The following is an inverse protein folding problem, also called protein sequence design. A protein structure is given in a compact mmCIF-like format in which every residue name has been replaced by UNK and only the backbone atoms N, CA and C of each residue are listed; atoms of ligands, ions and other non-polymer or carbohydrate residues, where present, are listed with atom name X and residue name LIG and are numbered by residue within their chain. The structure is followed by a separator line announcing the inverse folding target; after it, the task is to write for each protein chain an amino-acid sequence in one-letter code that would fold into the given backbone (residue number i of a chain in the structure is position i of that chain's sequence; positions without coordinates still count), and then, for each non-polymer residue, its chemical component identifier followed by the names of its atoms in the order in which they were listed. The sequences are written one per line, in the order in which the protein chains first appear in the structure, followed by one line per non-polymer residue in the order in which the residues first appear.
data_IF_049013289648
#
_entry.id   IF_049013289648
#
_cell.length_a   1.000
_cell.length_b   1.000
_cell.length_c   1.000
_cell.angle_alpha   90.00
_cell.angle_beta   90.00
_cell.angle_gamma   90.00
#
_symmetry.space_group_name_H-M   'P 1'
#
loop_
_entity.id
_entity.type
_entity.pdbx_description
1 polymer ?
#
# COMPACT_ATOMS: atom_id res chain seq x y z
N UNK A 1 -12.19 -16.93 13.97
CA UNK A 1 -11.64 -16.24 12.24
C UNK A 1 -12.49 -16.33 11.62
N UNK A 2 -12.90 -18.00 10.96
CA UNK A 2 -13.99 -18.26 9.97
C UNK A 2 -15.49 -17.57 9.89
N UNK A 3 -16.26 -17.26 11.26
CA UNK A 3 -17.22 -16.28 10.84
C UNK A 3 -17.21 -15.42 11.18
N UNK A 4 -15.68 -14.39 10.95
CA UNK A 4 -15.66 -13.25 10.02
C UNK A 4 -15.47 -12.92 9.47
N UNK A 5 -14.76 -14.27 8.29
CA UNK A 5 -14.71 -14.46 6.97
C UNK A 5 -15.89 -14.42 6.28
N UNK A 6 -16.91 -15.69 6.44
CA UNK A 6 -18.23 -16.03 6.46
C UNK A 6 -19.35 -15.05 6.43
N UNK A 7 -18.67 -13.72 7.27
CA UNK A 7 -19.64 -12.54 7.25
C UNK A 7 -20.61 -12.73 8.64
N UNK A 8 -20.27 -13.91 9.12
CA UNK A 8 -21.54 -14.05 10.41
C UNK A 8 -21.39 -13.20 11.62
N UNK A 9 -21.38 -11.97 11.82
CA UNK A 9 -20.90 -11.32 12.72
C UNK A 9 -21.52 -11.35 13.86
N UNK A 10 -22.67 -11.93 13.94
CA UNK A 10 -23.49 -12.29 15.18
C UNK A 10 -22.65 -13.36 16.07
N UNK A 11 -22.62 -14.31 15.00
CA UNK A 11 -21.71 -15.16 16.15
C UNK A 11 -20.24 -15.08 16.73
N UNK A 12 -19.57 -14.40 15.54
CA UNK A 12 -18.51 -13.57 15.98
C UNK A 12 -18.43 -12.55 17.28
N UNK A 13 -19.47 -11.77 17.20
CA UNK A 13 -19.79 -10.84 18.25
C UNK A 13 -20.32 -12.02 20.08
N UNK A 14 -20.75 -12.92 19.33
CA UNK A 14 -20.92 -13.90 20.92
C UNK A 14 -19.80 -14.81 21.39
N UNK A 15 -18.91 -15.60 20.11
CA UNK A 15 -17.41 -15.80 20.73
C UNK A 15 -16.76 -14.14 21.64
N UNK A 16 -16.62 -13.60 20.91
CA UNK A 16 -16.07 -12.28 21.09
C UNK A 16 -16.24 -11.86 22.65
N UNK A 17 -17.21 -11.79 23.11
CA UNK A 17 -17.81 -11.83 24.54
C UNK A 17 -17.18 -12.42 25.52
N UNK A 18 -16.64 -13.83 25.39
CA UNK A 18 -16.02 -14.47 26.40
C UNK A 18 -14.79 -14.59 26.80
N UNK A 19 -14.15 -12.65 25.95
CA UNK A 19 -12.76 -12.70 26.09
C UNK A 19 -13.07 -11.30 27.13
N UNK A 20 -11.78 -11.56 28.30
CA UNK A 20 -11.43 -11.13 29.36
C UNK A 20 -10.93 -9.71 28.94
N UNK A 21 -11.08 -8.65 29.73
CA UNK A 21 -10.28 -7.35 29.87
C UNK A 21 -9.04 -7.49 30.73
N UNK A 22 -8.70 -8.84 31.28
CA UNK A 22 -7.34 -8.76 32.39
C UNK A 22 -6.18 -9.22 31.16
N UNK A 23 -6.41 -9.69 29.97
CA UNK A 23 -5.36 -9.92 28.97
C UNK A 23 -5.35 -8.90 28.04
N UNK A 24 -4.39 -7.81 28.32
CA UNK A 24 -4.21 -6.90 27.40
C UNK A 24 -4.11 -7.29 25.93
N UNK A 25 -3.50 -8.47 25.20
CA UNK A 25 -3.25 -8.93 24.28
C UNK A 25 -4.31 -9.52 23.47
N UNK A 26 -5.19 -10.63 24.20
CA UNK A 26 -6.05 -11.00 23.70
C UNK A 26 -7.87 -10.19 23.70
N UNK A 27 -7.51 -8.90 24.94
CA UNK A 27 -8.71 -8.14 24.89
C UNK A 27 -8.09 -7.10 24.21
N UNK A 28 -7.00 -6.92 23.24
CA UNK A 28 -6.92 -6.11 21.96
C UNK A 28 -7.26 -6.73 20.86
N UNK A 29 -6.75 -8.20 20.63
CA UNK A 29 -7.02 -8.71 19.43
C UNK A 29 -9.00 -8.79 19.27
N UNK A 30 -9.89 -8.96 20.31
CA UNK A 30 -11.06 -9.05 20.33
C UNK A 30 -11.45 -7.04 19.61
N UNK A 31 -10.97 -6.31 20.20
CA UNK A 31 -11.46 -4.73 19.64
C UNK A 31 -10.86 -4.57 18.23
N UNK A 32 -9.86 -5.62 18.10
CA UNK A 32 -9.64 -5.18 16.64
C UNK A 32 -10.84 -5.96 15.77
N UNK A 33 -10.91 -7.14 16.55
CA UNK A 33 -11.97 -8.09 15.61
C UNK A 33 -13.36 -7.13 15.48
N UNK A 34 -14.02 -6.52 16.43
CA UNK A 34 -15.15 -5.61 16.67
C UNK A 34 -14.70 -4.53 15.64
N UNK A 35 -13.80 -3.78 15.87
CA UNK A 35 -13.64 -2.97 14.63
C UNK A 35 -13.31 -3.28 13.30
N UNK A 36 -13.27 -4.26 12.49
CA UNK A 36 -13.30 -4.96 11.82
C UNK A 36 -14.91 -5.05 10.69
N UNK A 37 -15.58 -6.40 12.32
CA UNK A 37 -17.49 -5.98 12.23
C UNK A 37 -17.83 -4.73 11.57
N UNK A 38 -17.58 -3.38 13.05
CA UNK A 38 -18.20 -1.79 12.75
C UNK A 38 -17.75 -1.64 11.12
N UNK A 39 -16.38 -2.02 10.72
CA UNK A 39 -16.05 -1.29 9.67
C UNK A 39 -16.61 -1.41 8.46
N UNK A 40 -17.27 -3.04 8.49
CA UNK A 40 -17.77 -3.72 7.28
C UNK A 40 -19.17 -3.70 6.88
N UNK A 41 -19.79 -3.19 8.33
CA UNK A 41 -21.31 -2.77 8.69
C UNK A 41 -21.55 -1.75 8.25
N UNK A 42 -20.88 -0.67 9.23
CA UNK A 42 -21.31 0.87 9.10
C UNK A 42 -19.80 2.02 9.00
N UNK A 43 -18.86 1.49 8.18
CA UNK A 43 -17.89 1.89 7.58
C UNK A 43 -16.64 2.72 8.50
N UNK A 44 -16.16 3.42 7.89
CA UNK A 44 -14.67 3.46 8.29
C UNK A 44 -14.61 4.33 10.07
N UNK A 45 -15.16 5.83 9.19
CA UNK A 45 -15.38 7.00 10.56
C UNK A 45 -16.27 5.62 11.67
N UNK A 46 -16.80 4.92 11.95
CA UNK A 46 -17.73 4.37 13.06
C UNK A 46 -16.53 3.36 13.47
N UNK A 47 -15.84 2.56 13.02
CA UNK A 47 -15.05 1.86 13.48
C UNK A 47 -13.84 2.92 13.90
N UNK A 48 -13.33 3.82 13.06
CA UNK A 48 -11.77 4.58 14.30
C UNK A 48 -12.68 5.24 15.16
N UNK A 49 -13.78 5.37 15.49
CA UNK A 49 -14.02 6.24 17.02
C UNK A 49 -14.19 5.01 17.94
N UNK A 50 -14.78 3.55 17.15
CA UNK A 50 -15.28 3.06 18.02
C UNK A 50 -13.55 2.40 18.63
N UNK A 51 -12.51 2.35 18.36
CA UNK A 51 -11.75 1.41 18.07
C UNK A 51 -10.39 2.65 19.28
N UNK A 52 -10.59 4.48 18.80
CA UNK A 52 -10.12 5.45 19.46
C UNK A 52 -10.44 4.88 20.86
N UNK A 53 -11.47 5.16 20.72
CA UNK A 53 -12.49 5.11 22.57
C UNK A 53 -12.10 4.19 23.53
N UNK A 54 -11.90 2.91 22.71
CA UNK A 54 -11.24 1.88 23.58
C UNK A 54 -9.26 1.95 23.64
N UNK A 55 -8.92 2.61 22.57
CA UNK A 55 -7.38 2.81 23.13
C UNK A 55 -7.33 3.50 24.13
N UNK A 56 -8.00 4.89 24.20
CA UNK A 56 -7.47 5.90 24.94
C UNK A 56 -7.53 5.35 26.50
N UNK A 57 -8.10 3.85 26.58
CA UNK A 57 -7.81 3.80 27.96
C UNK A 57 -6.91 3.11 28.49
N UNK A 58 -5.50 2.76 27.38
CA UNK A 58 -4.24 2.01 27.96
C UNK A 58 -3.40 3.36 28.29
N UNK A 59 -2.91 3.30 29.32
CA UNK A 59 -2.07 4.38 29.75
C UNK A 59 -0.59 4.58 29.05
N UNK A 60 -0.28 2.84 29.02
CA UNK A 60 1.01 2.81 28.61
C UNK A 60 0.79 1.33 27.80
N UNK A 61 0.53 1.73 26.21
CA UNK A 61 0.13 0.20 25.40
C UNK A 61 1.36 -0.19 25.04
N UNK A 62 1.68 -1.60 24.67
CA UNK A 62 2.72 -2.18 24.49
C UNK A 62 2.75 -2.08 22.51
N UNK A 63 4.48 -2.12 22.08
CA UNK A 63 4.78 -2.01 20.90
C UNK A 63 3.59 -2.15 20.33
N UNK A 64 3.07 -3.38 20.44
CA UNK A 64 2.58 -4.49 19.16
C UNK A 64 1.15 -3.48 18.91
N UNK A 65 0.32 -2.74 20.37
CA UNK A 65 -1.25 -2.03 20.06
C UNK A 65 -0.06 -1.16 19.37
N UNK A 66 0.21 -0.25 20.03
CA UNK A 66 0.61 1.03 18.89
C UNK A 66 0.91 0.77 17.67
N UNK A 67 1.51 -0.23 17.53
CA UNK A 67 1.74 -0.97 15.71
C UNK A 67 0.67 -1.02 15.15
N UNK A 68 -0.29 -2.02 15.94
CA UNK A 68 -1.69 -2.02 14.39
C UNK A 68 -2.52 -1.05 14.94
N UNK A 69 -2.63 -0.06 15.95
CA UNK A 69 -3.19 1.42 15.46
C UNK A 69 -2.87 2.10 14.44
N UNK A 70 -1.05 2.14 14.45
CA UNK A 70 -0.64 3.10 13.20
C UNK A 70 -0.89 2.56 11.96
N UNK A 71 -0.58 1.22 12.14
CA UNK A 71 -1.81 0.37 10.50
C UNK A 71 -3.12 0.61 10.52
N UNK A 72 -3.91 0.59 11.83
CA UNK A 72 -5.43 1.27 11.65
C UNK A 72 -5.56 2.74 10.74
N UNK A 73 -4.92 3.65 11.40
CA UNK A 73 -4.89 4.87 10.75
C UNK A 73 -4.29 4.78 9.12
N UNK A 74 -3.42 3.96 8.73
CA UNK A 74 -2.71 3.97 7.49
C UNK A 74 -3.72 3.57 6.75
N UNK A 75 -4.57 2.68 6.89
CA UNK A 75 -5.02 1.57 6.05
C UNK A 75 -6.58 2.63 6.03
N UNK A 76 -6.59 3.59 6.74
CA UNK A 76 -8.14 4.59 7.02
C UNK A 76 -7.99 5.82 6.33
N UNK A 77 -6.47 5.95 5.57
CA UNK A 77 -5.65 7.35 5.28
C UNK A 77 -5.52 7.59 5.77
N UNK A 78 -5.38 7.92 7.13
CA UNK A 78 -4.84 8.93 8.10
C UNK A 78 -4.03 8.82 8.75
N UNK A 79 -2.69 9.40 7.28
CA UNK A 79 -1.74 9.24 7.50
C UNK A 79 -1.04 9.99 8.25
N UNK A 80 -1.14 11.42 8.87
CA UNK A 80 -0.96 11.76 9.99
C UNK A 80 -0.67 11.38 11.27
N UNK A 81 -1.60 10.66 11.75
CA UNK A 81 -2.02 9.86 12.84
C UNK A 81 -1.10 8.35 12.99
N UNK A 82 -0.89 7.62 11.66
CA UNK A 82 -0.52 6.83 11.49
C UNK A 82 1.47 7.30 11.82
N UNK A 83 1.90 7.83 10.88
CA UNK A 83 3.23 8.44 11.86
C UNK A 83 3.37 9.06 13.07
N UNK A 84 2.58 9.64 13.68
CA UNK A 84 2.30 9.93 14.91
C UNK A 84 2.77 8.55 16.27
N UNK A 85 2.02 7.23 15.33
CA UNK A 85 2.30 6.30 16.27
C UNK A 85 3.75 5.55 16.16
N UNK A 86 3.59 4.92 14.52
CA UNK A 86 4.69 5.01 14.42
C UNK A 86 6.36 5.73 15.12
N UNK A 87 6.26 7.02 15.13
CA UNK A 87 7.35 7.61 15.29
C UNK A 87 7.55 7.49 17.26
N UNK A 88 6.44 7.07 17.80
CA UNK A 88 6.45 6.65 18.97
C UNK A 88 6.60 5.44 19.30
N UNK A 89 6.87 4.24 18.47
CA UNK A 89 7.10 2.99 18.24
C UNK A 89 8.99 3.24 18.25
N UNK A 90 9.23 3.98 17.22
CA UNK A 90 10.72 4.06 16.14
C UNK A 90 11.96 4.70 18.05
N UNK A 91 10.64 5.77 18.85
CA UNK A 91 11.43 5.84 19.95
C UNK A 91 11.46 4.74 20.85
N UNK A 92 10.93 3.74 21.24
CA UNK A 92 11.14 2.22 22.12
C UNK A 92 11.61 1.35 21.67
N UNK A 93 11.91 1.28 20.39
CA UNK A 93 12.87 -0.16 19.77
C UNK A 93 14.36 0.36 19.43
N UNK A 94 14.97 -0.71 19.81
CA UNK A 94 16.48 -0.66 19.23
C UNK A 94 16.60 -0.06 17.83
N UNK A 95 17.65 0.68 17.49
CA UNK A 95 17.56 1.50 16.20
C UNK A 95 18.12 0.64 15.30
N UNK A 96 18.99 -0.69 15.47
CA UNK A 96 19.75 -1.23 15.15
C UNK A 96 18.90 -2.65 14.26
N UNK A 97 17.51 -3.21 15.03
CA UNK A 97 16.59 -4.18 14.46
C UNK A 97 15.97 -3.74 13.47
N UNK A 98 15.65 -5.11 13.10
CA UNK A 98 15.15 -5.60 11.69
C UNK A 98 13.99 -4.62 11.82
N UNK A 99 13.06 -5.23 13.23
CA UNK A 99 11.72 -4.09 13.30
C UNK A 99 12.24 -2.61 12.91
N UNK A 100 12.90 -1.87 13.54
CA UNK A 100 13.03 -0.82 13.39
C UNK A 100 13.34 -0.07 11.67
N UNK A 101 13.89 -1.28 11.07
CA UNK A 101 13.19 -0.82 9.83
C UNK A 101 11.88 -0.77 8.76
N UNK A 102 11.47 -2.22 9.35
CA UNK A 102 10.18 -2.17 9.01
C UNK A 102 9.15 -1.13 9.36
N UNK A 103 9.39 -0.56 10.75
CA UNK A 103 8.90 0.71 11.29
C UNK A 103 8.97 1.63 10.00
N UNK A 104 10.36 2.25 10.05
CA UNK A 104 10.52 3.34 8.90
C UNK A 104 9.87 3.15 7.90
N UNK A 105 10.08 1.92 7.22
CA UNK A 105 9.14 1.44 5.92
C UNK A 105 7.81 1.99 5.94
N UNK A 106 6.95 1.37 6.89
CA UNK A 106 5.74 1.71 7.38
C UNK A 106 5.73 3.60 7.22
N UNK A 107 6.26 4.22 8.04
CA UNK A 107 6.11 5.68 8.56
C UNK A 107 6.60 6.48 6.93
N UNK A 108 7.78 5.82 6.19
CA UNK A 108 8.22 6.40 5.13
C UNK A 108 7.00 6.63 4.27
N UNK A 109 5.60 5.21 3.84
CA UNK A 109 5.31 4.86 3.09
C UNK A 109 3.83 5.73 3.73
N UNK A 110 3.98 6.17 4.84
CA UNK A 110 2.40 7.16 5.39
C UNK A 110 3.35 8.88 4.62
N UNK A 111 4.18 9.38 5.06
CA UNK A 111 5.18 10.50 4.83
C UNK A 111 5.13 10.64 3.38
N UNK A 112 5.19 9.29 1.93
CA UNK A 112 4.91 9.59 1.16
C UNK A 112 3.69 10.01 0.41
N UNK A 113 2.51 9.17 1.02
CA UNK A 113 0.60 9.59 0.65
C UNK A 113 0.71 11.21 1.48
N UNK A 114 1.25 11.69 2.18
CA UNK A 114 1.38 12.80 2.29
C UNK A 114 1.97 14.05 1.19
N UNK A 115 2.57 13.24 0.54
CA UNK A 115 3.73 14.23 -0.36
C UNK A 115 4.41 14.27 0.35
N UNK A 116 4.87 14.42 1.45
CA UNK A 116 6.39 15.09 2.53
C UNK A 116 7.52 13.78 1.56
N UNK A 117 7.91 13.93 0.55
CA UNK A 117 9.07 13.19 0.12
C UNK A 117 10.26 13.19 0.64
N UNK A 118 10.93 14.39 1.35
CA UNK A 118 11.75 14.37 1.86
C UNK A 118 11.93 13.48 3.27
N UNK A 119 11.10 13.42 4.38
CA UNK A 119 10.55 12.41 5.09
C UNK A 119 10.43 10.98 4.59
N UNK A 120 9.73 10.94 3.60
CA UNK A 120 9.78 9.64 2.75
C UNK A 120 11.18 9.03 2.55
N UNK A 121 11.87 9.39 1.51
CA UNK A 121 13.37 8.98 0.96
C UNK A 121 14.06 8.82 2.83
N UNK A 122 14.19 9.48 3.54
CA UNK A 122 14.92 9.95 4.96
C UNK A 122 14.91 8.05 5.51
N UNK A 123 13.55 8.00 5.93
CA UNK A 123 13.14 6.83 6.22
C UNK A 123 13.33 5.70 5.54
N UNK A 124 13.09 5.62 4.59
CA UNK A 124 13.64 4.66 3.63
C UNK A 124 14.74 4.17 3.40
N UNK A 125 15.69 4.70 3.03
CA UNK A 125 16.79 4.71 2.72
C UNK A 125 17.57 4.06 4.56
N UNK A 126 17.03 5.25 5.35
CA UNK A 126 17.57 4.37 6.56
C UNK A 126 16.99 2.89 6.73
N UNK A 127 15.87 2.42 6.18
CA UNK A 127 15.08 1.12 6.39
C UNK A 127 16.64 0.35 5.18
N UNK A 128 16.58 0.57 4.56
CA UNK A 128 17.70 -0.10 3.62
C UNK A 128 19.22 0.12 3.99
N UNK A 129 19.33 0.91 4.95
CA UNK A 129 20.65 0.77 5.67
C UNK A 129 20.65 -0.15 6.86
N UNK A 130 19.49 -0.48 7.06
CA UNK A 130 19.48 -1.57 8.10
C UNK A 130 19.40 -2.87 7.25
N UNK A 131 18.65 -3.19 6.57
CA UNK A 131 18.05 -4.28 5.79
C UNK A 131 18.19 -3.83 4.16
N UNK A 132 19.23 -4.05 4.12
CA UNK A 132 19.88 -3.48 2.02
C UNK A 132 19.32 -3.82 0.96
N UNK A 133 18.72 -5.07 1.54
CA UNK A 133 17.98 -6.30 0.11
C UNK A 133 16.77 -6.34 0.89
N UNK A 134 15.97 -5.78 1.33
CA UNK A 134 14.61 -5.78 1.26
C UNK A 134 13.81 -5.09 0.06
N UNK A 135 13.35 -6.45 -0.37
CA UNK A 135 12.87 -6.42 -2.12
C UNK A 135 11.23 -5.38 -2.32
N UNK A 136 10.63 -5.31 -0.96
CA UNK A 136 9.39 -4.02 -0.55
C UNK A 136 10.27 -2.25 -0.48
N UNK A 137 10.84 -2.61 0.47
CA UNK A 137 11.51 -0.97 0.66
C UNK A 137 12.53 -0.55 -1.09
N UNK A 138 12.89 -1.57 -1.46
CA UNK A 138 13.59 -1.75 -2.86
C UNK A 138 12.48 -0.29 -3.69
N UNK A 139 11.79 -1.38 -4.17
CA UNK A 139 10.39 -1.36 -4.70
C UNK A 139 9.90 0.28 -4.50
N UNK A 140 9.28 -0.09 -3.81
CA UNK A 140 9.40 1.45 -3.43
C UNK A 140 9.24 2.86 -3.36
N UNK A 141 10.47 2.79 -2.61
CA UNK A 141 11.56 4.11 -3.16
C UNK A 141 12.12 4.10 -4.95
N UNK A 142 12.81 2.93 -4.98
CA UNK A 142 12.77 3.22 -6.20
C UNK A 142 11.38 3.30 -7.59
N UNK A 143 10.42 2.69 -7.26
CA UNK A 143 9.39 3.57 -7.97
C UNK A 143 8.91 5.14 -7.80
N UNK A 144 9.02 5.60 -6.52
CA UNK A 144 8.90 6.98 -6.22
C UNK A 144 9.58 7.95 -6.84
N UNK A 145 10.90 7.24 -6.65
CA UNK A 145 11.98 7.89 -7.14
C UNK A 145 12.01 8.01 -9.01
N UNK A 146 11.37 7.13 -8.95
CA UNK A 146 10.85 7.22 -11.21
C UNK A 146 10.04 8.07 -11.21
N UNK A 147 8.71 8.20 -10.37
CA UNK A 147 7.49 8.89 -10.75
C UNK A 147 8.23 10.61 -10.81
N UNK A 148 8.77 10.98 -9.89
CA UNK A 148 9.29 12.19 -9.19
C UNK A 148 10.77 12.78 -10.47
N UNK A 149 10.81 11.74 -11.53
CA UNK A 149 12.09 11.90 -12.72
C UNK A 149 13.68 12.14 -12.17
N UNK A 150 13.41 11.70 -10.09
CA UNK A 150 14.62 11.75 -9.68
C UNK A 150 15.76 10.73 -9.34
N UNK A 151 17.15 10.46 -9.59
CA UNK A 151 17.83 9.26 -9.37
C UNK A 151 17.25 8.44 -10.11
N UNK A 152 16.91 8.61 -11.17
CA UNK A 152 16.64 7.63 -12.37
C UNK A 152 17.30 6.41 -12.82
N UNK A 153 18.43 6.42 -12.83
CA UNK A 153 19.28 5.17 -13.08
C UNK A 153 19.44 4.37 -11.43
N UNK A 154 19.42 5.02 -10.52
CA UNK A 154 19.66 4.66 -9.23
C UNK A 154 18.33 3.81 -8.64
N UNK A 155 17.06 4.25 -9.49
CA UNK A 155 15.84 3.42 -8.95
C UNK A 155 15.02 2.59 -10.08
N UNK A 156 16.36 2.63 -11.19
CA UNK A 156 16.03 1.57 -12.15
C UNK A 156 16.34 0.20 -11.45
N UNK A 157 18.42 0.85 -11.19
CA UNK A 157 18.67 -0.53 -10.14
C UNK A 157 17.81 -0.87 -8.86
N UNK A 158 17.26 -0.09 -8.36
CA UNK A 158 16.91 -0.46 -6.91
C UNK A 158 15.49 -1.52 -7.18
N UNK A 159 14.60 -1.04 -8.36
CA UNK A 159 13.89 -2.21 -9.10
C UNK A 159 13.77 -3.25 -9.63
N UNK A 160 15.26 -3.75 -10.29
CA UNK A 160 16.22 -4.93 -10.83
C UNK A 160 16.14 -5.46 -9.53
N UNK A 161 16.77 -5.24 -8.25
CA UNK A 161 16.94 -5.47 -7.35
C UNK A 161 15.92 -6.17 -6.81
N UNK A 162 15.40 -5.40 -6.92
CA UNK A 162 13.58 -6.51 -5.99
C UNK A 162 13.14 -7.17 -7.26
N UNK A 163 13.39 -6.74 -8.54
CA UNK A 163 12.65 -7.97 -9.20
C UNK A 163 13.10 -9.06 -8.64
N UNK A 164 14.46 -9.43 -8.88
CA UNK A 164 15.45 -10.23 -8.95
C UNK A 164 15.17 -11.27 -7.63
N UNK A 165 14.66 -10.58 -6.69
CA UNK A 165 13.86 -11.58 -5.35
C UNK A 165 12.87 -11.57 -5.22
N UNK A 166 11.74 -11.30 -6.16
CA UNK A 166 10.17 -11.52 -6.49
C UNK A 166 9.98 -10.97 -7.75
N UNK A 167 10.22 -12.68 -8.17
CA UNK A 167 10.10 -12.33 -9.91
C UNK A 167 8.58 -12.73 -10.10
N UNK A 168 7.86 -13.33 -9.26
CA UNK A 168 6.80 -13.56 -9.08
C UNK A 168 5.33 -12.65 -8.33
N UNK A 169 6.08 -11.80 -7.83
CA UNK A 169 5.23 -10.36 -7.17
C UNK A 169 4.67 -9.35 -8.35
N UNK A 170 3.26 -9.33 -8.79
CA UNK A 170 2.61 -8.44 -9.36
C UNK A 170 3.01 -7.09 -9.52
N UNK A 171 3.18 -6.28 -8.10
CA UNK A 171 3.46 -5.29 -7.66
C UNK A 171 4.57 -4.65 -8.41
N UNK A 172 5.69 -5.84 -7.82
CA UNK A 172 7.34 -5.73 -8.06
C UNK A 172 7.40 -5.57 -9.85
N UNK A 173 6.64 -6.70 -10.49
CA UNK A 173 6.69 -6.63 -12.01
C UNK A 173 6.35 -5.20 -12.59
N UNK A 174 5.23 -5.17 -11.73
CA UNK A 174 4.29 -3.68 -12.65
C UNK A 174 5.25 -2.37 -12.36
N UNK A 175 5.99 -2.05 -11.11
CA UNK A 175 6.66 -1.03 -10.71
C UNK A 175 7.67 -1.24 -11.63
N UNK A 176 8.44 -1.99 -12.24
CA UNK A 176 9.38 -2.42 -13.25
C UNK A 176 9.05 -2.03 -14.72
N UNK A 177 8.30 -2.76 -15.03
CA UNK A 177 7.23 -2.69 -16.48
C UNK A 177 7.03 -1.17 -16.25
N UNK A 178 6.39 -0.41 -15.74
CA UNK A 178 6.26 1.50 -15.38
C UNK A 178 7.40 2.13 -15.53
N UNK A 179 8.85 1.81 -14.96
CA UNK A 179 9.88 1.76 -14.73
C UNK A 179 10.28 2.12 -16.60
N UNK A 180 10.08 1.30 -17.24
CA UNK A 180 10.89 1.01 -18.57
C UNK A 180 9.94 2.16 -19.50
N UNK A 181 8.54 2.06 -19.29
CA UNK A 181 7.40 3.16 -19.73
C UNK A 181 8.08 4.56 -19.26
N UNK A 182 8.36 5.06 -18.01
CA UNK A 182 8.78 6.10 -18.08
C UNK A 182 9.94 6.50 -18.47
N UNK A 183 10.99 5.39 -19.09
CA UNK A 183 12.21 6.12 -19.98
C UNK A 183 11.88 5.77 -21.48
N UNK A 184 11.03 5.87 -21.80
CA UNK A 184 10.38 5.49 -22.97
C UNK A 184 10.66 4.34 -23.63
N UNK A 185 11.20 3.23 -22.80
CA UNK A 185 11.40 1.73 -23.44
C UNK A 185 10.29 0.51 -23.27
N UNK A 186 8.74 1.03 -24.08
CA UNK A 186 8.11 0.51 -24.65
C UNK A 186 7.67 -1.11 -24.85
N UNK A 187 9.08 -1.32 -25.67
CA UNK A 187 8.97 -2.69 -25.50
C UNK A 187 9.63 -3.39 -24.59
N UNK A 188 10.34 -3.37 -23.49
CA UNK A 188 10.52 -3.98 -22.09
C UNK A 188 9.28 -3.66 -21.45
N UNK A 189 8.59 -2.32 -21.65
CA UNK A 189 7.89 -2.17 -20.53
C UNK A 189 6.48 -2.98 -20.65
N UNK A 190 6.23 -3.35 -22.14
CA UNK A 190 4.78 -4.10 -22.75
C UNK A 190 5.37 -5.76 -21.91
N UNK A 191 6.82 -6.25 -21.83
CA UNK A 191 7.25 -7.61 -21.32
C UNK A 191 6.71 -7.74 -19.90
N UNK A 192 7.00 -6.66 -19.37
CA UNK A 192 6.63 -6.82 -17.51
C UNK A 192 5.23 -6.99 -17.08
N UNK A 193 4.87 -5.69 -17.83
CA UNK A 193 3.00 -5.53 -17.67
C UNK A 193 2.17 -5.99 -18.19
N UNK A 194 2.61 -7.23 -19.02
CA UNK A 194 1.93 -8.18 -19.76
C UNK A 194 2.03 -9.01 -18.91
N UNK A 195 3.09 -9.52 -17.86
CA UNK A 195 3.33 -10.47 -16.80
C UNK A 195 2.56 -9.95 -15.95
N UNK A 196 2.99 -8.92 -15.49
CA UNK A 196 1.97 -8.37 -14.14
C UNK A 196 0.31 -8.45 -14.52
N UNK A 197 0.21 -7.97 -15.30
CA UNK A 197 -1.48 -8.47 -15.75
C UNK A 197 -2.03 -9.91 -15.88
N UNK A 198 -1.38 -10.63 -16.44
CA UNK A 198 -1.88 -12.55 -16.39
C UNK A 198 -1.81 -12.83 -14.91
N UNK A 199 -0.29 -12.33 -13.72
CA UNK A 199 -0.70 -12.51 -12.42
C UNK A 199 -1.50 -11.73 -11.73
N UNK A 200 -2.21 -10.47 -12.25
CA UNK A 200 -2.68 -10.01 -11.67
C UNK A 200 -3.89 -9.38 -12.69
N UNK A 201 -4.94 -9.74 -13.25
CA UNK A 201 -6.00 -9.20 -14.42
C UNK A 201 -6.71 -8.56 -13.53
N UNK A 202 -7.18 -8.21 -12.34
CA UNK A 202 -8.37 -7.25 -11.64
C UNK A 202 -7.63 -6.06 -10.91
N UNK A 203 -6.61 -5.97 -11.13
CA UNK A 203 -5.69 -4.67 -10.49
C UNK A 203 -6.01 -3.62 -11.32
N UNK A 204 -6.34 -2.43 -10.73
CA UNK A 204 -6.87 -1.07 -12.07
C UNK A 204 -5.71 -0.69 -12.18
N UNK A 205 -4.42 -0.71 -11.33
CA UNK A 205 -3.36 0.30 -11.50
C UNK A 205 -2.49 -0.60 -13.12
N UNK A 206 -2.12 -2.30 -12.62
CA UNK A 206 -1.54 -2.71 -13.55
C UNK A 206 -2.41 -2.54 -15.06
N UNK A 207 -3.96 -2.84 -14.79
CA UNK A 207 -4.48 -2.40 -16.27
C UNK A 207 -4.42 -0.99 -16.86
N UNK A 208 -4.25 0.38 -15.98
CA UNK A 208 -4.03 1.32 -16.23
C UNK A 208 -2.46 1.49 -17.07
N UNK A 209 -1.44 1.09 -16.47
CA UNK A 209 -0.34 1.01 -17.03
C UNK A 209 0.12 0.40 -18.62
N UNK A 210 -1.00 -1.10 -18.32
CA UNK A 210 -0.70 -1.86 -19.22
C UNK A 210 -1.44 -1.16 -20.19
N UNK A 211 -2.41 -0.37 -20.44
CA UNK A 211 -3.41 0.63 -21.14
C UNK A 211 -2.72 1.57 -22.13
N UNK A 212 -1.63 2.04 -20.82
CA UNK A 212 -1.10 3.22 -21.16
C UNK A 212 0.46 3.04 -22.45
N UNK A 213 0.99 1.73 -21.86
CA UNK A 213 2.25 0.97 -22.60
C UNK A 213 1.58 0.70 -24.35
N UNK A 214 0.42 0.29 -24.28
CA UNK A 214 -0.12 -0.38 -25.60
C UNK A 214 -0.35 1.04 -26.37
N UNK A 215 -1.11 2.13 -25.93
CA UNK A 215 -1.25 3.32 -26.58
C UNK A 215 0.46 3.95 -27.39
N UNK A 216 1.07 3.59 -26.56
CA UNK A 216 2.48 3.93 -27.08
C UNK A 216 3.41 3.47 -28.36
N UNK A 217 2.72 2.12 -28.00
CA UNK A 217 2.92 1.17 -28.64
C UNK A 217 1.66 0.65 -29.91
N UNK A 218 0.98 1.88 -30.57
CA UNK A 218 0.04 2.31 -31.29
C UNK A 218 -1.45 1.30 -31.70
N UNK A 219 -0.94 0.49 -30.50
CA UNK A 219 -2.43 -0.50 -30.09
C UNK A 219 -3.81 0.02 -29.43
N UNK A 220 -4.22 1.05 -30.31
CA UNK A 220 -4.98 1.64 -29.09
C UNK A 220 -6.51 1.04 -28.53
N UNK A 221 -6.99 0.06 -29.71
CA UNK A 221 -8.33 -0.24 -29.35
C UNK A 221 -7.85 -1.57 -28.36
N UNK A 222 -6.45 -2.36 -28.31
CA UNK A 222 -6.36 -2.65 -26.84
C UNK A 222 -6.22 -2.18 -25.30
N UNK A 223 -5.64 -0.82 -25.36
CA UNK A 223 -5.00 0.14 -24.57
C UNK A 223 -7.06 0.58 -24.04
N UNK A 224 -7.73 0.98 -24.72
CA UNK A 224 -8.75 1.22 -24.33
C UNK A 224 -9.61 -0.05 -23.66
N UNK A 225 -9.70 -0.89 -23.78
CA UNK A 225 -9.60 -2.03 -23.27
C UNK A 225 -9.47 -2.14 -22.01
N UNK A 226 -8.02 -2.09 -21.68
CA UNK A 226 -7.57 -2.03 -20.29
C UNK A 226 -8.03 -1.20 -18.96
N UNK A 227 -7.99 0.72 -20.13
CA UNK A 227 -8.07 1.46 -19.35
C UNK A 227 -9.62 1.43 -18.96
N UNK A 228 -11.01 0.87 -20.10
CA UNK A 228 -11.74 0.71 -19.31
C UNK A 228 -12.08 -0.34 -18.19
N UNK A 229 -11.38 -1.52 -18.30
CA UNK A 229 -11.11 -2.73 -17.49
C UNK A 229 -10.62 -1.97 -15.86
N UNK A 230 -9.94 -0.76 -15.79
CA UNK A 230 -9.44 -0.47 -14.63
C UNK A 230 -10.61 0.88 -14.13
N UNK A 231 -10.86 1.11 -15.27
CA UNK A 231 -12.19 1.90 -14.79
C UNK A 231 -13.41 1.71 -14.11
N UNK A 232 -13.81 0.35 -14.72
CA UNK A 232 -14.94 -0.54 -13.90
C UNK A 232 -14.51 -1.18 -13.09
N UNK A 233 -13.41 -1.08 -12.29
CA UNK A 233 -12.88 -1.94 -10.96
C UNK A 233 -13.70 -1.12 -9.90
N UNK A 234 -14.26 -2.14 -9.06
CA UNK A 234 -14.76 -1.30 -7.56
C UNK A 234 -13.54 -0.46 -6.37
N UNK A 235 -11.79 -1.08 -6.45
CA UNK A 235 -11.05 -0.91 -6.02
C UNK A 235 -10.35 0.84 -6.82
N UNK A 236 -10.82 0.72 -7.97
CA UNK A 236 -10.79 2.55 -8.90
C UNK A 236 -10.32 3.33 -7.97
N UNK A 237 -9.67 4.19 -7.23
CA UNK A 237 -9.54 5.30 -6.63
C UNK A 237 -10.40 6.36 -7.52
N UNK A 238 -10.73 7.05 -7.15
CA UNK A 238 -11.81 8.43 -8.09
C UNK A 238 -10.80 9.41 -8.61
N UNK A 239 -9.81 9.33 -7.97
CA UNK A 239 -8.44 10.59 -9.29
C UNK A 239 -8.14 9.40 -10.43
N UNK A 240 -7.68 8.39 -9.97
CA UNK A 240 -7.57 7.60 -11.14
C UNK A 240 -8.78 7.59 -12.19
N UNK A 241 -10.10 7.29 -11.94
CA UNK A 241 -11.11 7.27 -12.63
C UNK A 241 -11.15 8.38 -13.62
N UNK A 242 -10.94 9.33 -12.84
CA UNK A 242 -10.53 11.05 -13.97
C UNK A 242 -9.51 10.75 -15.00
N UNK A 243 -8.77 10.10 -14.33
CA UNK A 243 -7.60 9.98 -15.44
C UNK A 243 -8.06 9.70 -16.20
N UNK A 244 -8.34 8.20 -15.88
CA UNK A 244 -8.94 7.00 -16.99
C UNK A 244 -9.60 7.67 -18.12
N UNK A 245 -11.10 8.47 -17.40
CA UNK A 245 -11.68 8.98 -18.49
C UNK A 245 -11.14 10.21 -19.43
N UNK A 246 -10.53 10.64 -19.13
CA UNK A 246 -9.97 11.45 -20.12
C UNK A 246 -8.92 10.85 -21.15
N UNK A 247 -8.13 9.54 -21.03
CA UNK A 247 -7.37 8.56 -21.69
C UNK A 247 -8.84 8.12 -22.66
N UNK A 248 -9.41 7.53 -22.05
CA UNK A 248 -10.38 7.39 -23.22
C UNK A 248 -11.41 8.27 -23.86
N UNK A 249 -11.65 9.40 -23.75
CA UNK A 249 -11.88 10.27 -24.60
C UNK A 249 -11.00 10.48 -25.53
N UNK A 250 -9.91 10.98 -25.09
CA UNK A 250 -8.88 12.07 -25.74
C UNK A 250 -7.94 11.28 -26.25
N UNK A 251 -6.99 9.98 -25.37
CA UNK A 251 -5.50 9.44 -25.62
C UNK A 251 -5.27 9.94 -24.28
N UNK A 252 -3.84 9.42 -24.36
CA UNK A 252 -2.64 9.10 -23.26
C UNK A 252 -2.08 10.65 -23.37
N UNK A 253 -2.30 11.11 -24.51
CA UNK A 253 -1.26 12.65 -24.65
C UNK A 253 -1.81 13.47 -24.34
N UNK A 254 -2.70 13.71 -24.10
CA UNK A 254 -3.68 14.87 -23.19
C UNK A 254 -3.93 14.51 -22.09
N UNK A 255 -3.43 13.61 -21.22
CA UNK A 255 -3.95 13.55 -19.09
C UNK A 255 -2.43 14.24 -18.42
#
# INVERSE_FOLDING_TARGET
ENSLENKNYNLTRKILKNFKEEDEIYYWYKLKKMYQIIYNEEGTDQALNYIEAKFNKYTNPSIKILYDMANIYQNSKKFDESIKYYSKILQKINKNSETYADVLYKRGSSYERLGDNENSDKDLLKSLSIKPNDPYVLNYLGYGWLERGYKIKDAIDMLDKAYNQRQNDPFIIDSVGWGYFLIGDYVNAEIFLRKAIQLMPGDPIINDHYGDVLWKLNRKMQAKYYWQSSFNSKETEEELKKKIKIKLLKGLDKV
#
